data_IF_970464092072
#
_entry.id   IF_970464092072
#
_cell.length_a   1.000
_cell.length_b   1.000
_cell.length_c   1.000
_cell.angle_alpha   90.00
_cell.angle_beta   90.00
_cell.angle_gamma   90.00
#
_symmetry.space_group_name_H-M   'P 1'
#
loop_
_entity.id
_entity.type
_entity.pdbx_description
1 polymer ?
#
# COMPACT_ATOMS: atom_id res chain seq x y z
N UNK A 1 20.47 -20.24 61.05
CA UNK A 1 20.06 -20.48 60.41
C UNK A 1 19.09 -20.19 59.33
N UNK A 2 19.62 -19.67 58.93
CA UNK A 2 18.47 -19.95 58.28
C UNK A 2 18.41 -19.24 56.87
N UNK A 3 18.26 -19.33 56.64
CA UNK A 3 18.42 -19.70 55.23
C UNK A 3 17.40 -18.68 54.28
N UNK A 4 17.23 -18.67 53.85
CA UNK A 4 17.29 -17.89 52.66
C UNK A 4 16.60 -17.90 52.24
N UNK A 5 16.06 -18.09 51.54
CA UNK A 5 15.99 -17.71 50.54
C UNK A 5 15.52 -17.20 49.73
N UNK A 6 15.66 -17.20 48.89
CA UNK A 6 15.55 -16.52 48.17
C UNK A 6 15.20 -15.97 46.99
N UNK A 7 15.13 -16.41 46.47
CA UNK A 7 14.91 -15.87 45.78
C UNK A 7 14.67 -15.90 44.88
N UNK A 8 14.12 -15.63 44.41
CA UNK A 8 13.91 -15.59 42.99
C UNK A 8 13.27 -15.00 42.65
N UNK A 9 13.56 -14.64 42.26
CA UNK A 9 12.45 -14.39 41.64
C UNK A 9 12.97 -13.85 40.59
N UNK A 10 12.59 -13.38 40.09
CA UNK A 10 13.12 -12.83 39.23
C UNK A 10 13.16 -13.35 37.87
N UNK A 11 12.41 -13.31 37.94
CA UNK A 11 12.17 -13.90 37.01
C UNK A 11 11.56 -13.20 35.68
N UNK A 12 10.79 -12.97 35.97
CA UNK A 12 9.92 -12.37 34.98
C UNK A 12 9.76 -11.68 33.76
N UNK A 13 10.40 -11.22 33.93
CA UNK A 13 10.45 -9.94 33.26
C UNK A 13 10.89 -10.22 32.02
N UNK A 14 10.86 -10.76 31.45
CA UNK A 14 11.33 -10.57 30.30
C UNK A 14 10.04 -10.82 29.28
N UNK A 15 9.38 -11.04 29.91
CA UNK A 15 8.35 -11.80 29.34
C UNK A 15 7.84 -10.90 27.92
N UNK A 16 7.70 -10.01 28.23
CA UNK A 16 7.14 -8.92 27.76
C UNK A 16 7.70 -8.54 26.92
N UNK A 17 8.48 -8.53 26.05
CA UNK A 17 9.05 -7.84 24.74
C UNK A 17 8.28 -8.66 23.79
N UNK A 18 7.86 -9.46 23.86
CA UNK A 18 7.51 -10.24 23.33
C UNK A 18 6.35 -10.00 22.45
N UNK A 19 5.83 -8.84 23.10
CA UNK A 19 4.50 -8.82 22.05
C UNK A 19 4.51 -7.69 21.21
N UNK A 20 5.43 -7.47 20.94
CA UNK A 20 5.53 -6.32 19.85
C UNK A 20 5.30 -6.94 18.97
N UNK A 21 4.14 -5.97 17.58
CA UNK A 21 3.01 -6.39 17.17
C UNK A 21 4.05 -6.80 16.05
N UNK A 22 3.55 -7.89 15.02
CA UNK A 22 4.14 -8.38 13.91
C UNK A 22 3.92 -7.14 12.59
N UNK A 23 5.04 -6.65 12.25
CA UNK A 23 4.90 -5.91 11.33
C UNK A 23 4.09 -6.60 10.43
N UNK A 24 3.97 -5.55 9.28
CA UNK A 24 2.77 -6.06 8.01
C UNK A 24 4.13 -6.56 7.13
N UNK A 25 4.09 -7.39 6.74
CA UNK A 25 4.57 -7.63 5.47
C UNK A 25 4.30 -6.79 4.10
N UNK A 26 5.12 -6.05 4.20
CA UNK A 26 5.00 -5.21 2.85
C UNK A 26 5.15 -5.60 1.87
N UNK A 27 5.15 -6.75 1.14
CA UNK A 27 5.33 -7.36 0.15
C UNK A 27 4.51 -7.43 -0.81
N UNK A 28 4.42 -6.61 -2.49
CA UNK A 28 3.86 -6.71 -3.14
C UNK A 28 3.10 -7.88 -3.43
N UNK A 29 1.92 -8.46 -4.23
CA UNK A 29 1.82 -9.64 -4.78
C UNK A 29 1.97 -9.55 -6.01
N UNK A 30 2.29 -11.17 -6.45
CA UNK A 30 2.36 -11.19 -7.80
C UNK A 30 0.85 -10.75 -8.93
N UNK A 31 1.17 -10.00 -9.77
CA UNK A 31 0.62 -9.53 -10.74
C UNK A 31 0.45 -10.54 -11.83
N UNK A 32 -0.73 -10.03 -12.38
CA UNK A 32 -1.11 -11.10 -13.25
C UNK A 32 -1.65 -12.32 -13.30
N UNK A 33 -2.41 -12.46 -11.95
CA UNK A 33 -3.22 -13.67 -11.47
C UNK A 33 -4.97 -13.42 -11.76
N UNK A 34 -5.30 -14.33 -11.16
CA UNK A 34 -6.86 -14.19 -10.56
C UNK A 34 -7.00 -13.71 -9.69
N UNK A 35 -6.27 -13.13 -8.65
CA UNK A 35 -6.46 -12.13 -7.61
C UNK A 35 -6.18 -10.75 -8.01
N UNK A 36 -5.27 -10.41 -8.67
CA UNK A 36 -4.57 -9.27 -8.82
C UNK A 36 -3.97 -9.29 -10.75
N UNK A 37 -5.19 -9.28 -10.87
CA UNK A 37 -5.01 -9.23 -12.88
C UNK A 37 -4.72 -8.08 -13.22
N UNK A 38 -4.35 -7.94 -14.43
CA UNK A 38 -3.16 -6.73 -14.85
C UNK A 38 -4.38 -5.92 -15.69
N UNK A 39 -4.13 -4.71 -15.93
CA UNK A 39 -4.81 -3.92 -16.76
C UNK A 39 -4.22 -3.98 -17.70
N UNK A 40 -4.30 -4.85 -19.33
CA UNK A 40 -3.47 -4.77 -20.65
C UNK A 40 -4.61 -3.91 -21.59
N UNK A 41 -4.25 -2.72 -22.18
CA UNK A 41 -3.01 -1.68 -21.59
C UNK A 41 -3.71 -1.48 -20.10
N UNK A 42 -2.13 -0.82 -19.57
CA UNK A 42 -2.69 -0.02 -18.19
C UNK A 42 -3.90 1.22 -18.63
N UNK A 43 -4.83 1.40 -17.72
CA UNK A 43 -5.78 2.27 -17.85
C UNK A 43 -5.18 3.84 -16.71
N UNK A 44 -5.88 4.65 -17.58
CA UNK A 44 -5.58 5.82 -17.06
C UNK A 44 -6.88 6.21 -15.98
N UNK A 45 -6.60 6.98 -14.61
CA UNK A 45 -7.25 6.84 -13.39
C UNK A 45 -7.36 8.25 -12.91
N UNK A 46 -8.60 8.43 -12.69
CA UNK A 46 -8.51 10.15 -12.02
C UNK A 46 -8.64 9.58 -10.14
N UNK A 47 -8.28 10.36 -9.82
CA UNK A 47 -8.38 10.40 -8.34
C UNK A 47 -10.10 11.06 -8.38
N UNK A 48 -10.83 10.54 -7.45
CA UNK A 48 -12.13 11.04 -7.12
C UNK A 48 -12.18 10.81 -5.61
N UNK A 49 -12.97 11.40 -5.09
CA UNK A 49 -13.87 11.51 -3.29
C UNK A 49 -13.10 12.78 -3.07
N UNK A 50 -13.12 12.72 -1.56
CA UNK A 50 -12.72 13.99 -1.13
C UNK A 50 -11.27 13.44 -0.02
N UNK A 51 -10.40 14.19 0.29
CA UNK A 51 -8.88 14.25 0.86
C UNK A 51 -8.12 13.63 0.46
N UNK A 52 -7.22 13.48 0.34
CA UNK A 52 -5.62 12.92 0.20
C UNK A 52 -5.99 11.30 0.21
N UNK A 53 -5.40 10.71 -1.12
CA UNK A 53 -5.24 9.12 -1.40
C UNK A 53 -4.43 8.75 -0.81
N UNK A 54 -3.94 8.09 -0.11
CA UNK A 54 -2.46 7.62 0.51
C UNK A 54 -2.08 6.61 -0.63
N UNK A 55 -0.91 6.59 -0.70
CA UNK A 55 -0.35 5.47 -1.24
C UNK A 55 0.46 4.30 0.10
N UNK A 56 0.44 3.13 -1.07
CA UNK A 56 0.50 1.85 0.20
C UNK A 56 1.46 1.41 -0.66
N UNK A 57 2.63 0.50 0.12
CA UNK A 57 3.69 -0.07 -0.76
C UNK A 57 3.29 -1.33 -0.54
N UNK A 58 2.04 -2.27 -0.70
CA UNK A 58 1.81 -3.38 -0.68
C UNK A 58 0.01 -2.98 -0.34
N UNK A 59 -0.56 -3.61 -0.97
CA UNK A 59 -2.28 -3.89 -0.93
C UNK A 59 -2.64 -3.90 0.31
N UNK A 60 -2.32 -3.27 1.46
CA UNK A 60 -2.81 -4.00 2.95
C UNK A 60 -2.72 -2.21 3.47
N UNK A 61 -3.70 -2.47 4.64
CA UNK A 61 -3.05 -0.86 5.57
C UNK A 61 -2.73 -0.46 5.99
N UNK A 62 -1.70 -1.88 6.48
CA UNK A 62 -0.72 -1.66 7.30
C UNK A 62 0.48 -1.03 7.00
N UNK A 63 0.76 -1.15 5.18
CA UNK A 63 2.08 -0.61 4.60
C UNK A 63 1.99 0.80 4.61
N UNK A 64 1.43 1.50 4.75
CA UNK A 64 1.07 2.93 4.38
C UNK A 64 2.27 3.48 4.07
N UNK A 65 2.82 4.32 2.70
CA UNK A 65 4.26 4.88 2.65
C UNK A 65 4.04 6.44 3.03
N UNK A 66 4.58 6.47 4.30
CA UNK A 66 4.00 8.05 4.98
C UNK A 66 4.81 9.34 4.11
N UNK A 67 3.11 10.31 4.04
CA UNK A 67 3.69 11.10 3.51
C UNK A 67 3.50 11.35 1.63
N UNK A 68 3.50 10.06 1.59
CA UNK A 68 2.82 10.06 -0.05
C UNK A 68 1.62 9.54 -0.35
N UNK A 69 1.00 10.46 -1.04
CA UNK A 69 -0.90 10.92 -1.51
C UNK A 69 -0.63 11.54 -2.77
N UNK A 70 -1.84 11.26 -3.31
CA UNK A 70 -2.12 11.82 -3.82
C UNK A 70 -3.62 12.88 -3.80
N UNK A 71 -3.93 13.98 -4.88
CA UNK A 71 -5.22 14.35 -4.05
C UNK A 71 -6.28 14.22 -5.49
N UNK A 72 -7.41 14.61 -4.99
CA UNK A 72 -8.48 14.22 -6.24
C UNK A 72 -8.47 15.13 -7.14
N UNK A 73 -8.65 14.88 -8.50
CA UNK A 73 -8.11 15.23 -9.98
C UNK A 73 -7.00 15.23 -10.01
N UNK A 74 -6.22 14.38 -9.52
CA UNK A 74 -4.91 13.90 -9.89
C UNK A 74 -5.27 13.00 -10.79
N UNK A 75 -3.94 12.39 -12.02
CA UNK A 75 -4.34 11.45 -12.71
C UNK A 75 -3.12 10.67 -12.15
N UNK A 76 -3.25 9.10 -12.63
CA UNK A 76 -2.39 7.75 -12.16
C UNK A 76 -2.42 6.91 -13.50
N UNK A 77 -2.03 6.02 -13.47
CA UNK A 77 -1.73 5.27 -14.45
C UNK A 77 -1.70 3.61 -13.80
N UNK A 78 -2.67 3.52 -13.92
CA UNK A 78 -3.23 2.21 -13.15
C UNK A 78 -2.40 1.05 -13.99
N UNK A 79 -1.97 -0.29 -13.39
CA UNK A 79 -1.21 -1.64 -13.73
C UNK A 79 -2.24 -2.75 -13.34
N UNK A 80 -2.81 -2.61 -12.06
CA UNK A 80 -2.96 -3.79 -11.65
C UNK A 80 -4.63 -3.72 -10.79
N UNK A 81 -5.12 -4.47 -10.30
CA UNK A 81 -6.15 -4.48 -9.72
C UNK A 81 -6.68 -5.40 -8.83
N UNK A 82 -6.27 -5.49 -7.42
CA UNK A 82 -6.80 -7.21 -6.73
C UNK A 82 -8.14 -6.89 -6.34
N UNK A 83 -8.63 -8.41 -5.75
CA UNK A 83 -9.79 -8.52 -6.03
C UNK A 83 -10.44 -7.71 -4.48
N UNK A 84 -10.02 -7.43 -3.75
CA UNK A 84 -10.60 -6.79 -2.49
C UNK A 84 -10.14 -5.49 -2.22
N UNK A 85 -10.20 -4.49 -3.68
CA UNK A 85 -10.05 -2.89 -3.55
C UNK A 85 -9.01 -2.21 -3.31
N UNK A 86 -8.15 -2.67 -4.15
CA UNK A 86 -6.53 -2.17 -4.17
C UNK A 86 -6.37 -2.20 -5.78
N UNK A 87 -5.45 -1.11 -5.91
CA UNK A 87 -5.30 -0.90 -7.07
C UNK A 87 -3.39 -0.15 -7.34
N UNK A 88 -2.80 -1.10 -8.13
CA UNK A 88 -1.28 -1.09 -8.35
C UNK A 88 -0.93 0.49 -9.61
N UNK A 89 -0.73 1.58 -8.79
CA UNK A 89 -0.83 2.64 -9.86
C UNK A 89 0.62 3.39 -9.63
N UNK A 90 0.86 4.44 -10.87
CA UNK A 90 1.94 5.42 -10.59
C UNK A 90 1.44 6.89 -11.18
N UNK A 91 2.23 7.76 -10.38
CA UNK A 91 1.74 9.01 -10.38
C UNK A 91 3.01 9.47 -10.87
N UNK A 92 2.91 10.41 -12.03
CA UNK A 92 4.46 10.92 -12.87
C UNK A 92 4.10 12.47 -12.45
N UNK A 93 4.93 13.51 -11.85
CA UNK A 93 4.87 14.43 -11.86
C UNK A 93 5.26 15.17 -13.27
N UNK A 94 4.33 15.98 -13.65
CA UNK A 94 4.92 15.92 -14.94
C UNK A 94 6.16 17.33 -15.19
N UNK A 95 5.76 18.21 -13.90
CA UNK A 95 7.06 19.76 -13.99
C UNK A 95 7.98 18.39 -13.46
N UNK A 96 8.26 17.43 -12.77
CA UNK A 96 9.45 17.35 -12.53
C UNK A 96 10.71 16.06 -13.03
N UNK A 97 8.96 15.94 -13.67
CA UNK A 97 9.44 13.91 -14.04
C UNK A 97 9.83 12.66 -13.09
N UNK A 98 9.54 13.59 -11.84
CA UNK A 98 9.78 12.16 -10.80
C UNK A 98 8.45 11.38 -11.11
N UNK A 99 8.43 10.24 -10.37
CA UNK A 99 7.31 9.84 -10.45
C UNK A 99 7.13 8.81 -8.93
N UNK A 100 6.09 8.18 -8.84
CA UNK A 100 6.00 7.24 -7.62
C UNK A 100 4.98 6.43 -7.73
N UNK A 101 4.99 5.32 -7.23
CA UNK A 101 4.44 3.66 -7.34
C UNK A 101 4.22 3.46 -6.54
N UNK A 102 3.05 2.57 -6.57
CA UNK A 102 2.33 1.98 -5.07
C UNK A 102 1.16 1.87 -5.29
N UNK A 103 0.46 1.38 -4.46
CA UNK A 103 -1.29 0.83 -4.15
C UNK A 103 -2.14 1.87 -3.79
N UNK A 104 -2.92 1.89 -4.20
CA UNK A 104 -4.29 2.74 -3.47
C UNK A 104 -5.65 2.28 -3.64
N UNK A 105 -6.25 2.75 -2.90
CA UNK A 105 -7.73 1.92 -2.72
C UNK A 105 -8.82 2.50 -4.03
N UNK A 106 -9.11 1.41 -4.75
CA UNK A 106 -9.44 1.45 -5.73
C UNK A 106 -10.77 2.46 -5.57
N UNK A 107 -11.67 2.37 -5.25
CA UNK A 107 -12.80 3.02 -4.45
C UNK A 107 -12.41 4.35 -4.63
N UNK A 108 -11.45 5.04 -4.47
CA UNK A 108 -11.17 6.42 -5.21
C UNK A 108 -10.77 6.68 -6.36
N UNK A 109 -10.75 5.92 -7.06
CA UNK A 109 -10.39 6.20 -8.72
C UNK A 109 -11.61 6.09 -9.76
N UNK A 110 -11.27 6.57 -10.76
CA UNK A 110 -12.11 6.58 -11.94
C UNK A 110 -11.50 6.17 -13.02
N UNK A 111 -11.87 5.25 -13.92
CA UNK A 111 -11.48 5.12 -14.99
C UNK A 111 -11.22 6.34 -16.08
N UNK A 112 -10.79 6.66 -16.57
CA UNK A 112 -11.18 8.05 -17.73
C UNK A 112 -10.54 7.32 -19.06
N UNK A 113 -9.64 6.19 -19.23
CA UNK A 113 -9.27 5.89 -20.57
C UNK A 113 -7.78 4.80 -20.45
N UNK A 114 -7.38 4.53 -21.33
CA UNK A 114 -6.27 3.59 -21.55
C UNK A 114 -4.75 4.39 -21.66
N UNK A 115 -3.80 3.80 -21.10
CA UNK A 115 -2.70 4.56 -21.41
C UNK A 115 -2.22 4.17 -22.60
N UNK A 116 -1.29 4.32 -23.60
CA UNK A 116 -0.72 3.87 -24.68
C UNK A 116 -0.74 5.15 -25.98
N UNK A 117 -0.32 4.46 -26.61
CA UNK A 117 -0.24 5.04 -28.61
C UNK A 117 -1.82 5.64 -28.40
N UNK A 118 -2.23 6.93 -28.82
CA UNK A 118 -3.57 6.67 -29.78
C UNK A 118 -4.09 6.07 -30.36
N UNK A 119 -4.54 4.70 -30.60
CA UNK A 119 -5.44 4.00 -31.73
C UNK A 119 -6.48 5.23 -32.73
N UNK A 120 -6.29 5.54 -33.94
CA UNK A 120 -6.86 7.03 -34.69
C UNK A 120 -7.53 5.91 -35.73
#
# INVERSE_FOLDING_TARGET
MRPFPIAIVSVLAFILSLNAPALADCKEPQTGTKKVPLFSPPLSEVVIGAGRLQFYSAPDRHCAMPGVFVIPKDELIAYAQSDDGWTSVMYLNQKTGNSVSGWVKSSRLKQTGKVGPSSR
#
